data_IF_935639675393
#
_entry.id   IF_935639675393
#
_cell.length_a   1.000
_cell.length_b   1.000
_cell.length_c   1.000
_cell.angle_alpha   90.00
_cell.angle_beta   90.00
_cell.angle_gamma   90.00
#
_symmetry.space_group_name_H-M   'P 1'
#
loop_
_entity.id
_entity.type
_entity.pdbx_description
1 polymer ?
#
# COMPACT_ATOMS: atom_id res chain seq x y z
N UNK A 1 -10.41 42.23 -3.57
CA UNK A 1 -10.43 40.79 -3.39
C UNK A 1 -9.50 41.11 -2.79
N UNK A 2 -8.93 40.99 -1.52
CA UNK A 2 -7.81 41.36 -1.45
C UNK A 2 -6.68 40.94 -1.31
N UNK A 3 -5.06 41.25 -1.69
CA UNK A 3 -4.16 41.03 -1.27
C UNK A 3 -3.59 39.85 -0.06
N UNK A 4 -4.36 40.19 1.20
CA UNK A 4 -4.05 39.80 2.53
C UNK A 4 -4.62 38.13 2.58
N UNK A 5 -5.90 37.60 1.21
CA UNK A 5 -6.24 36.71 0.54
C UNK A 5 -4.98 35.47 -0.20
N UNK A 6 -4.31 36.49 -0.51
CA UNK A 6 -3.09 35.74 -1.84
C UNK A 6 -2.18 35.48 -0.74
N UNK A 7 -1.79 36.30 0.16
CA UNK A 7 -0.08 36.06 1.28
C UNK A 7 -0.84 34.94 2.49
N UNK A 8 -2.03 35.14 2.79
CA UNK A 8 -2.20 33.71 3.52
C UNK A 8 -2.40 32.46 2.72
N UNK A 9 -3.01 32.20 1.34
CA UNK A 9 -2.67 31.26 0.78
C UNK A 9 -1.52 30.65 0.38
N UNK A 10 -0.12 31.68 0.62
CA UNK A 10 1.21 31.34 -0.22
C UNK A 10 1.71 30.95 1.32
N UNK A 11 1.54 31.77 2.73
CA UNK A 11 2.22 31.38 3.93
C UNK A 11 1.48 29.80 3.93
N UNK A 12 0.04 29.73 3.86
CA UNK A 12 0.09 28.21 4.19
C UNK A 12 0.35 27.18 3.02
N UNK A 13 0.45 27.89 1.87
CA UNK A 13 1.16 26.99 1.18
C UNK A 13 3.01 26.47 1.18
N UNK A 14 3.54 27.54 1.77
CA UNK A 14 4.62 27.32 2.43
C UNK A 14 4.85 26.23 3.59
N UNK A 15 3.83 26.71 4.76
CA UNK A 15 3.78 25.55 5.56
C UNK A 15 3.49 24.10 5.15
N UNK A 16 2.50 24.30 4.09
CA UNK A 16 2.64 22.51 4.00
C UNK A 16 3.96 22.32 3.64
N UNK A 17 4.17 22.69 2.18
CA UNK A 17 5.60 22.40 1.65
C UNK A 17 6.82 21.79 3.14
N UNK A 18 6.78 22.64 4.01
CA UNK A 18 7.77 22.67 5.19
C UNK A 18 7.35 21.05 6.19
N UNK A 19 6.37 21.14 6.12
CA UNK A 19 5.76 19.90 6.80
C UNK A 19 6.10 18.73 5.81
N UNK A 20 5.30 18.49 4.65
CA UNK A 20 5.82 17.52 3.45
C UNK A 20 6.81 17.44 3.67
N UNK A 21 7.98 18.30 3.71
CA UNK A 21 8.92 17.58 3.58
C UNK A 21 9.74 17.04 4.97
N UNK A 22 9.04 17.38 5.58
CA UNK A 22 9.65 16.60 6.95
C UNK A 22 8.72 15.37 7.22
N UNK A 23 7.66 15.15 6.80
CA UNK A 23 6.61 13.73 6.83
C UNK A 23 7.48 13.09 5.39
N UNK A 24 7.86 13.72 4.45
CA UNK A 24 8.65 12.57 3.29
C UNK A 24 10.34 12.07 4.25
N UNK A 25 10.95 13.08 4.64
CA UNK A 25 12.09 12.68 5.64
C UNK A 25 12.05 11.34 6.52
N UNK A 26 10.74 11.40 7.21
CA UNK A 26 10.42 10.66 8.12
C UNK A 26 9.93 9.02 7.52
N UNK A 27 8.98 9.13 6.42
CA UNK A 27 8.91 8.31 5.92
C UNK A 27 10.14 7.34 5.04
N UNK A 28 11.04 7.97 4.55
CA UNK A 28 12.23 7.95 3.68
C UNK A 28 13.10 7.02 5.12
N UNK A 29 12.72 7.46 6.25
CA UNK A 29 13.41 6.31 7.14
C UNK A 29 12.87 5.25 7.49
N UNK A 30 11.39 5.69 7.86
CA UNK A 30 10.54 4.28 7.80
C UNK A 30 11.04 3.13 6.91
N UNK A 31 10.97 3.43 5.93
CA UNK A 31 10.69 2.93 4.33
C UNK A 31 12.60 1.86 4.52
N UNK A 32 13.46 3.12 4.63
CA UNK A 32 14.69 2.12 4.80
C UNK A 32 15.27 1.22 6.08
N UNK A 33 14.12 1.51 7.28
CA UNK A 33 14.32 0.85 8.48
C UNK A 33 13.60 -0.55 8.46
N UNK A 34 12.86 -0.89 7.38
CA UNK A 34 11.90 -1.63 6.78
C UNK A 34 12.77 -2.63 5.92
N UNK A 35 13.20 -2.04 5.07
CA UNK A 35 13.34 -2.25 4.17
C UNK A 35 15.08 -2.35 3.49
N UNK A 36 15.40 -3.01 4.26
CA UNK A 36 16.97 -2.97 4.47
C UNK A 36 17.61 -3.68 3.24
N UNK A 37 18.93 -3.34 2.69
CA UNK A 37 19.80 -3.98 1.75
C UNK A 37 19.14 -5.21 2.04
N UNK A 38 20.00 -6.30 3.11
CA UNK A 38 19.19 -7.64 3.31
C UNK A 38 17.84 -8.28 2.41
N UNK A 39 17.20 -7.10 2.99
CA UNK A 39 15.48 -7.85 2.49
C UNK A 39 15.29 -7.57 1.55
N UNK A 40 15.88 -6.64 0.55
CA UNK A 40 15.87 -5.79 -0.87
C UNK A 40 16.43 -7.04 -1.46
N UNK A 41 18.02 -7.38 -1.21
CA UNK A 41 18.92 -8.69 -1.77
C UNK A 41 17.55 -9.93 -1.73
N UNK A 42 17.21 -10.17 -0.62
CA UNK A 42 16.70 -11.39 -0.86
C UNK A 42 15.11 -11.14 -1.06
N UNK A 43 14.47 -10.14 -1.48
CA UNK A 43 13.30 -9.97 -2.64
C UNK A 43 13.71 -9.96 -3.90
N UNK A 44 15.21 -9.55 -4.10
CA UNK A 44 15.57 -9.68 -5.68
C UNK A 44 16.16 -10.72 -5.73
N UNK A 45 17.07 -11.69 -4.77
CA UNK A 45 17.47 -13.04 -5.03
C UNK A 45 16.39 -14.34 -5.18
N UNK A 46 15.16 -13.92 -4.82
CA UNK A 46 13.80 -14.92 -4.88
C UNK A 46 13.81 -15.21 -6.79
N UNK A 47 15.13 -16.07 -6.66
CA UNK A 47 15.07 -15.95 -8.23
C UNK A 47 13.92 -17.18 -8.76
N UNK A 48 13.70 -16.56 -9.72
CA UNK A 48 12.38 -16.98 -10.25
C UNK A 48 12.65 -18.21 -11.62
N UNK A 49 13.98 -17.94 -11.92
CA UNK A 49 14.51 -18.93 -12.99
C UNK A 49 14.00 -20.45 -12.51
N UNK A 50 13.77 -20.87 -13.80
CA UNK A 50 12.63 -22.65 -13.41
C UNK A 50 11.73 -22.79 -12.87
N UNK A 51 11.35 -21.70 -12.21
CA UNK A 51 9.90 -21.69 -11.60
C UNK A 51 8.18 -21.25 -13.40
N UNK A 52 8.76 -20.72 -14.17
CA UNK A 52 8.57 -20.27 -15.32
C UNK A 52 9.09 -19.75 -16.54
N UNK A 53 8.52 -19.97 -17.41
CA UNK A 53 8.81 -19.53 -18.69
C UNK A 53 7.82 -18.19 -18.79
N UNK A 54 8.05 -17.21 -19.30
CA UNK A 54 8.17 -15.55 -19.67
C UNK A 54 8.33 -14.38 -18.38
N UNK A 55 8.43 -13.08 -18.56
CA UNK A 55 9.23 -12.27 -17.85
C UNK A 55 7.93 -11.91 -17.44
N UNK A 56 6.42 -12.21 -17.23
CA UNK A 56 5.53 -11.28 -17.08
C UNK A 56 4.88 -11.71 -15.49
N UNK A 57 5.33 -13.46 -15.86
CA UNK A 57 4.91 -13.92 -13.96
C UNK A 57 5.79 -14.17 -13.24
N UNK A 58 6.94 -13.42 -13.57
CA UNK A 58 8.08 -13.01 -12.22
C UNK A 58 7.66 -11.53 -11.07
N UNK A 59 7.18 -11.02 -12.31
CA UNK A 59 6.30 -9.50 -11.37
C UNK A 59 4.92 -9.90 -10.57
N UNK A 60 4.32 -10.81 -11.24
CA UNK A 60 2.94 -11.18 -10.27
C UNK A 60 3.27 -12.20 -9.06
N UNK A 61 4.53 -13.10 -9.10
CA UNK A 61 4.98 -13.65 -7.72
C UNK A 61 5.59 -12.55 -6.97
N UNK A 62 6.00 -11.71 -7.37
CA UNK A 62 7.15 -10.67 -6.45
C UNK A 62 5.88 -10.09 -5.74
N UNK A 63 4.44 -9.60 -6.50
CA UNK A 63 3.69 -9.05 -6.21
C UNK A 63 2.74 -9.76 -4.93
N UNK A 64 3.14 -11.66 -5.06
CA UNK A 64 2.13 -12.03 -3.77
C UNK A 64 2.70 -12.42 -2.26
N UNK A 65 3.93 -11.89 -2.17
CA UNK A 65 4.74 -11.73 -0.79
C UNK A 65 3.67 -11.20 0.48
N UNK A 66 3.09 -9.37 -1.09
CA UNK A 66 2.65 -8.97 -0.15
C UNK A 66 0.56 -8.75 -0.05
N UNK A 67 -0.29 -8.56 0.55
CA UNK A 67 0.54 -8.10 2.03
C UNK A 67 1.10 -8.96 3.30
N UNK A 68 1.59 -8.44 4.22
CA UNK A 68 2.49 -8.99 5.30
C UNK A 68 1.40 -8.97 6.47
N UNK A 69 1.11 -9.94 6.95
CA UNK A 69 -0.05 -9.67 7.83
C UNK A 69 1.12 -9.87 9.58
N UNK A 70 1.41 -8.72 10.20
CA UNK A 70 1.86 -8.59 11.75
C UNK A 70 0.82 -8.59 12.58
N UNK A 71 0.73 -9.04 13.36
CA UNK A 71 -0.30 -8.96 15.00
C UNK A 71 0.51 -8.70 16.26
N UNK A 72 0.30 -7.75 16.62
CA UNK A 72 0.98 -6.97 17.73
C UNK A 72 -0.41 -6.84 18.56
N UNK A 73 -0.42 -7.59 20.12
CA UNK A 73 -1.42 -7.01 20.90
C UNK A 73 -3.17 -7.27 20.41
N UNK A 74 -3.86 -6.27 20.31
CA UNK A 74 -5.18 -6.34 19.99
C UNK A 74 -4.81 -5.48 18.60
N UNK A 75 -4.02 -5.17 17.93
CA UNK A 75 -3.62 -4.31 16.72
C UNK A 75 -2.93 -5.41 15.49
N UNK A 76 -3.65 -5.39 14.24
CA UNK A 76 -3.40 -5.70 13.26
C UNK A 76 -2.38 -4.78 12.35
N UNK A 77 -1.20 -5.15 11.61
CA UNK A 77 -0.34 -4.41 10.76
C UNK A 77 -0.55 -5.57 9.49
N UNK A 78 -0.62 -4.32 8.10
CA UNK A 78 -0.57 -5.56 6.91
C UNK A 78 0.43 -4.20 6.13
N UNK A 79 1.51 -4.98 5.78
CA UNK A 79 2.39 -4.28 5.02
C UNK A 79 2.29 -4.23 4.09
N UNK A 80 1.83 -3.49 3.04
CA UNK A 80 1.93 -3.66 1.70
C UNK A 80 3.75 -2.96 1.14
N UNK A 81 4.09 -3.64 -0.32
CA UNK A 81 5.02 -2.16 -1.48
C UNK A 81 4.85 -0.90 -0.62
N UNK A 82 4.13 -0.16 -0.71
CA UNK A 82 4.24 1.18 -0.91
C UNK A 82 3.14 1.47 0.45
N UNK A 83 2.69 0.84 1.56
CA UNK A 83 2.03 1.69 2.18
C UNK A 83 1.56 0.67 3.65
N UNK A 84 1.60 0.55 4.68
CA UNK A 84 1.32 -0.03 5.91
C UNK A 84 0.08 0.79 6.60
N UNK A 85 -0.81 -0.78 6.53
CA UNK A 85 -2.12 -0.40 7.22
C UNK A 85 -2.25 -0.51 8.70
N UNK A 86 -2.84 -0.44 9.77
CA UNK A 86 -2.77 -0.40 11.01
C UNK A 86 -4.37 -0.66 11.55
N UNK A 87 -4.83 -1.61 12.04
CA UNK A 87 -6.52 -1.52 12.13
C UNK A 87 -6.16 -2.04 13.75
N UNK A 88 -6.54 -1.03 14.52
CA UNK A 88 -7.12 -1.12 16.00
C UNK A 88 -8.23 -1.63 16.35
N UNK A 89 -9.21 -1.73 15.57
CA UNK A 89 -10.08 -2.72 15.46
C UNK A 89 -10.77 -3.22 14.69
N UNK A 90 -12.05 -4.45 14.39
CA UNK A 90 -12.45 -4.46 12.99
C UNK A 90 -13.06 -3.06 12.40
N UNK A 91 -13.43 -2.10 13.16
CA UNK A 91 -14.30 -1.04 12.61
C UNK A 91 -12.96 -0.15 11.39
N UNK A 92 -13.85 0.38 10.30
CA UNK A 92 -13.12 1.24 9.45
C UNK A 92 -12.83 2.51 9.94
N UNK A 93 -13.59 3.05 10.83
CA UNK A 93 -12.84 4.63 11.74
C UNK A 93 -11.29 4.44 12.49
N UNK A 94 -11.10 2.79 12.71
CA UNK A 94 -10.26 2.56 14.03
C UNK A 94 -8.63 2.33 13.00
N UNK A 95 -9.14 2.45 11.71
CA UNK A 95 -8.05 2.00 10.29
C UNK A 95 -7.03 3.01 10.53
N UNK A 96 -5.75 3.21 10.26
CA UNK A 96 -4.81 3.97 9.56
C UNK A 96 -4.39 3.50 8.55
N UNK A 97 -4.22 4.10 7.61
CA UNK A 97 -3.31 3.89 6.50
C UNK A 97 -1.90 4.84 6.03
N UNK A 98 -0.79 4.29 5.87
CA UNK A 98 0.14 5.33 6.16
C UNK A 98 1.22 4.82 4.88
N UNK A 99 1.33 5.86 4.20
CA UNK A 99 1.96 5.83 2.87
C UNK A 99 3.65 6.13 2.93
N UNK A 100 4.07 5.19 2.36
CA UNK A 100 5.93 5.10 2.43
C UNK A 100 6.25 6.25 1.48
N UNK A 101 5.69 6.62 0.65
CA UNK A 101 6.31 7.46 -0.57
C UNK A 101 6.31 9.06 -0.20
N UNK A 102 5.88 9.20 0.96
CA UNK A 102 5.75 10.73 1.17
C UNK A 102 4.97 10.97 2.82
N UNK A 103 4.56 10.03 3.68
CA UNK A 103 4.52 10.05 4.97
C UNK A 103 2.99 10.56 5.03
N UNK A 104 2.34 10.50 4.01
CA UNK A 104 1.00 10.74 4.49
C UNK A 104 -0.08 9.44 5.86
N UNK A 105 -0.64 10.24 6.35
CA UNK A 105 -1.46 9.38 7.06
C UNK A 105 -2.63 9.51 7.27
N UNK A 106 -3.94 8.67 6.79
CA UNK A 106 -4.94 8.59 6.48
C UNK A 106 -5.48 7.65 7.58
N UNK A 107 -7.04 8.41 8.03
CA UNK A 107 -8.01 7.72 8.40
C UNK A 107 -8.65 6.32 7.77
N UNK A 108 -9.06 5.44 7.80
CA UNK A 108 -10.30 4.32 7.15
C UNK A 108 -11.23 5.16 6.61
N UNK A 109 -11.68 5.85 7.17
CA UNK A 109 -12.92 6.69 6.64
C UNK A 109 -11.72 8.52 5.56
N UNK A 110 -10.88 8.39 5.18
CA UNK A 110 -9.75 9.31 4.39
C UNK A 110 -9.48 10.61 5.16
N UNK A 111 -9.60 10.81 6.17
CA UNK A 111 -9.11 11.79 6.52
C UNK A 111 -7.83 11.94 6.86
N UNK A 112 -7.10 12.73 6.34
CA UNK A 112 -5.89 13.06 6.06
C UNK A 112 -4.88 13.98 7.34
N UNK A 113 -4.29 13.15 8.19
CA UNK A 113 -3.74 13.91 9.16
C UNK A 113 -2.42 14.83 8.96
N UNK A 114 -2.69 15.98 9.39
CA UNK A 114 -0.77 16.39 9.76
C UNK A 114 0.00 16.50 10.58
N UNK A 115 1.11 16.10 10.55
CA UNK A 115 2.95 15.85 11.53
C UNK A 115 2.15 16.42 12.41
N UNK A 116 1.56 17.85 12.83
CA UNK A 116 1.22 18.43 14.02
C UNK A 116 0.29 17.90 15.34
N UNK A 117 -0.61 16.77 14.33
CA UNK A 117 -1.68 16.38 15.40
C UNK A 117 -1.21 15.37 15.88
N UNK A 118 -1.64 15.17 17.33
CA UNK A 118 -1.57 13.77 18.31
C UNK A 118 -1.77 12.77 17.19
N UNK A 119 -2.96 12.65 16.71
CA UNK A 119 -3.15 11.33 15.95
C UNK A 119 -2.31 10.93 15.06
N UNK A 120 -1.74 11.51 13.64
CA UNK A 120 -0.41 11.25 13.41
C UNK A 120 0.48 10.86 14.20
N UNK A 121 1.48 11.59 15.27
CA UNK A 121 2.04 10.99 16.35
C UNK A 121 1.68 9.51 16.77
N UNK A 122 1.03 9.76 16.96
CA UNK A 122 0.16 8.42 17.68
C UNK A 122 -0.13 6.92 16.34
N UNK A 123 -0.43 7.62 15.64
CA UNK A 123 -0.51 6.33 14.20
C UNK A 123 1.23 6.12 14.06
N UNK A 124 2.18 6.83 13.63
CA UNK A 124 3.47 6.80 13.51
C UNK A 124 4.41 5.98 14.46
N UNK A 125 4.37 6.47 15.86
CA UNK A 125 5.01 5.56 16.75
C UNK A 125 4.32 4.41 16.79
N UNK A 126 2.98 3.83 16.75
CA UNK A 126 2.53 2.63 16.73
C UNK A 126 3.25 1.93 15.71
N UNK A 127 3.30 2.49 14.29
CA UNK A 127 4.23 2.03 13.30
C UNK A 127 5.70 1.53 13.40
N UNK A 128 6.48 2.85 14.25
CA UNK A 128 7.62 2.43 14.54
C UNK A 128 8.02 1.16 15.77
N UNK A 129 7.40 1.27 16.38
CA UNK A 129 7.19 0.10 17.26
C UNK A 129 7.46 -1.32 17.33
N UNK A 130 6.62 -1.75 15.90
CA UNK A 130 6.62 -3.21 15.07
C UNK A 130 7.78 -2.95 14.26
N UNK A 131 8.57 -1.94 13.48
CA UNK A 131 9.39 -2.53 12.78
C UNK A 131 10.05 -4.15 12.49
N UNK A 132 10.23 -4.11 14.13
CA UNK A 132 11.07 -5.18 14.33
C UNK A 132 10.59 -6.29 13.51
N UNK A 133 9.29 -6.55 14.23
CA UNK A 133 8.27 -7.18 14.07
C UNK A 133 8.25 -7.90 12.33
N UNK A 134 8.06 -6.32 12.07
CA UNK A 134 7.42 -6.34 10.13
C UNK A 134 8.83 -7.15 9.56
N UNK A 135 10.17 -6.65 9.86
CA UNK A 135 11.58 -7.14 9.33
C UNK A 135 11.28 -9.16 9.41
N UNK A 136 11.02 -9.07 10.73
CA UNK A 136 10.99 -10.69 10.86
C UNK A 136 10.21 -11.39 10.30
N UNK A 137 8.78 -11.13 10.14
CA UNK A 137 7.50 -11.37 9.32
C UNK A 137 8.10 -11.48 7.66
N UNK A 138 8.71 -10.42 7.48
CA UNK A 138 9.21 -10.35 5.81
C UNK A 138 10.29 -11.07 5.76
N UNK A 139 11.23 -11.35 6.17
CA UNK A 139 12.34 -12.07 6.12
C UNK A 139 11.71 -13.63 6.21
N UNK A 140 10.59 -14.14 6.95
CA UNK A 140 10.21 -15.61 7.05
C UNK A 140 9.59 -15.79 6.06
N UNK A 141 8.81 -14.74 5.85
CA UNK A 141 7.53 -14.91 4.36
C UNK A 141 8.29 -14.60 3.00
N UNK A 142 9.55 -14.25 3.18
CA UNK A 142 10.53 -14.00 1.88
C UNK A 142 11.19 -15.78 2.03
N UNK A 143 11.60 -16.42 2.92
CA UNK A 143 12.33 -17.74 3.16
C UNK A 143 11.52 -18.41 2.93
N UNK A 144 9.98 -18.67 2.99
CA UNK A 144 9.22 -19.90 2.78
C UNK A 144 8.60 -19.57 1.65
N UNK A 145 8.71 -18.45 0.47
CA UNK A 145 8.20 -18.30 -0.91
C UNK A 145 8.09 -19.22 -1.77
N UNK A 146 9.45 -19.83 -1.86
CA UNK A 146 9.42 -21.31 -2.40
C UNK A 146 8.86 -22.16 -2.20
N UNK A 147 8.27 -22.46 -0.55
CA UNK A 147 7.72 -23.77 -0.34
C UNK A 147 5.97 -23.30 -0.11
N UNK A 148 5.70 -22.42 -0.50
CA UNK A 148 4.12 -21.62 -0.62
C UNK A 148 3.76 -21.62 -2.00
N UNK A 149 4.81 -21.41 -3.30
CA UNK A 149 4.40 -21.22 -4.39
C UNK A 149 4.40 -23.35 -4.78
N UNK A 150 5.46 -23.66 -4.42
CA UNK A 150 4.64 -25.34 -4.56
C UNK A 150 3.86 -25.82 -4.17
N UNK A 151 2.79 -25.71 -2.87
CA UNK A 151 1.73 -25.46 -2.31
C UNK A 151 0.39 -24.68 -3.28
N UNK A 152 0.71 -23.40 -3.69
CA UNK A 152 -0.25 -22.68 -4.57
C UNK A 152 -0.78 -23.27 -5.70
N UNK A 153 0.23 -24.67 -6.36
CA UNK A 153 0.00 -25.29 -7.21
C UNK A 153 -1.27 -26.33 -7.68
N UNK A 154 -1.81 -26.21 -6.12
CA UNK A 154 -3.16 -27.17 -6.29
C UNK A 154 -4.40 -25.95 -6.06
N UNK A 155 -4.06 -24.82 -6.10
CA UNK A 155 -5.50 -23.84 -5.90
C UNK A 155 -5.63 -23.02 -7.08
N UNK A 156 -4.91 -23.67 -8.36
CA UNK A 156 -4.88 -23.18 -9.94
C UNK A 156 -6.33 -23.99 -10.70
N UNK A 157 -7.10 -24.69 -9.95
CA UNK A 157 -8.49 -24.73 -10.27
C UNK A 157 -9.34 -23.83 -10.00
N UNK A 158 -9.24 -22.78 -8.85
CA UNK A 158 -10.43 -21.58 -8.68
C UNK A 158 -10.07 -20.26 -9.50
N UNK A 159 -8.53 -20.54 -10.29
CA UNK A 159 -8.13 -19.44 -10.90
C UNK A 159 -8.88 -19.09 -12.05
N UNK A 160 -9.25 -19.93 -12.64
CA UNK A 160 -9.81 -19.99 -14.30
C UNK A 160 -11.54 -19.61 -14.13
N UNK A 161 -12.25 -19.58 -12.66
CA UNK A 161 -13.63 -19.40 -12.93
C UNK A 161 -13.90 -17.92 -12.65
N UNK A 162 -12.36 -17.37 -11.91
CA UNK A 162 -12.00 -16.17 -11.67
C UNK A 162 -11.83 -15.40 -12.58
N UNK A 163 -10.78 -15.66 -13.53
CA UNK A 163 -10.32 -14.88 -15.00
C UNK A 163 -11.97 -14.64 -15.92
N UNK A 164 -12.62 -15.36 -15.84
CA UNK A 164 -14.10 -15.60 -17.04
C UNK A 164 -14.78 -15.07 -16.29
N UNK A 165 -14.85 -14.47 -14.73
CA UNK A 165 -15.76 -13.34 -13.92
C UNK A 165 -15.26 -11.81 -14.21
N UNK A 166 -13.62 -11.82 -14.32
CA UNK A 166 -13.05 -10.88 -14.45
C UNK A 166 -13.12 -10.34 -15.60
N UNK A 167 -12.93 -11.10 -16.86
CA UNK A 167 -13.05 -10.77 -17.93
C UNK A 167 -14.47 -10.41 -18.48
N UNK A 168 -15.73 -10.93 -17.76
CA UNK A 168 -17.13 -10.90 -18.27
C UNK A 168 -17.70 -9.33 -17.12
N UNK A 169 -16.92 -8.85 -15.97
CA UNK A 169 -16.76 -7.72 -15.79
C UNK A 169 -16.37 -6.56 -16.03
N UNK A 170 -14.93 -6.60 -16.75
CA UNK A 170 -14.59 -5.82 -17.41
C UNK A 170 -15.34 -5.71 -18.77
N UNK A 171 -15.98 -6.46 -19.46
CA UNK A 171 -17.10 -6.68 -20.54
C UNK A 171 -17.78 -5.84 -20.43
N UNK A 172 -18.51 -5.80 -18.96
CA UNK A 172 -20.25 -5.32 -18.50
C UNK A 172 -19.57 -4.14 -18.36
N UNK A 173 -18.37 -3.20 -17.70
CA UNK A 173 -18.61 -2.08 -16.98
C UNK A 173 -17.43 -1.33 -18.74
N UNK A 174 -17.16 -1.76 -19.52
CA UNK A 174 -16.56 -1.07 -20.70
C UNK A 174 -17.77 -0.83 -20.95
N UNK A 175 -18.76 -1.81 -21.74
CA UNK A 175 -20.19 -1.29 -22.47
C UNK A 175 -20.66 -0.08 -21.68
N UNK A 176 -20.64 -0.32 -19.93
CA UNK A 176 -21.34 0.68 -19.56
C UNK A 176 -20.82 1.89 -19.29
N UNK A 177 -19.79 1.66 -19.28
CA UNK A 177 -18.72 3.30 -19.77
C UNK A 177 -18.42 3.80 -21.37
N UNK A 178 -19.01 3.08 -22.17
CA UNK A 178 -19.38 3.83 -23.57
C UNK A 178 -20.31 4.46 -23.40
N UNK A 179 -21.49 3.42 -23.07
CA UNK A 179 -22.86 4.07 -22.88
C UNK A 179 -23.27 5.17 -22.14
N UNK A 180 -22.56 5.35 -21.02
CA UNK A 180 -22.66 6.90 -20.37
C UNK A 180 -21.78 8.13 -21.32
N UNK A 181 -20.51 7.72 -21.75
CA UNK A 181 -20.09 8.74 -22.82
C UNK A 181 -20.65 9.11 -24.14
N UNK A 182 -21.29 8.14 -24.78
CA UNK A 182 -21.58 8.68 -26.10
C UNK A 182 -22.56 9.19 -26.41
N UNK A 183 -23.60 9.21 -24.67
CA UNK A 183 -24.25 9.75 -24.49
C UNK A 183 -24.20 11.38 -24.00
N UNK A 184 -23.24 11.63 -23.89
CA UNK A 184 -22.80 13.01 -24.06
C UNK A 184 -22.44 13.64 -25.10
N UNK A 185 -22.08 12.93 -26.14
CA UNK A 185 -21.37 13.54 -27.66
C UNK A 185 -23.03 14.04 -28.46
N UNK A 186 -24.10 14.02 -28.01
CA UNK A 186 -25.53 14.07 -28.55
C UNK A 186 -26.21 15.52 -28.12
N UNK A 187 -25.48 16.06 -26.69
CA UNK A 187 -26.08 17.26 -26.09
C UNK A 187 -25.12 18.30 -26.10
N UNK A 188 -24.47 18.27 -27.33
CA UNK A 188 -22.97 19.63 -27.43
C UNK A 188 -23.76 20.03 -28.49
#
# INVERSE_FOLDING_TARGET
MPIEKILYSIDNLLIEGKEQKLKGKLAKKIKNSIFTEEILSKLHECDFTGLIDEEDNVLKLFESIFPIFIKKGNTIFRLYKHKIEVDLSDEMRDRYIYMLSDGRLTSGLFQCYSISQDEYVYGIKKIIDVIPLIKEELMITISNFRNNIEKQNVEINNIKEREELAEKNYKELSSYFLEKNSNNQEKL
#
